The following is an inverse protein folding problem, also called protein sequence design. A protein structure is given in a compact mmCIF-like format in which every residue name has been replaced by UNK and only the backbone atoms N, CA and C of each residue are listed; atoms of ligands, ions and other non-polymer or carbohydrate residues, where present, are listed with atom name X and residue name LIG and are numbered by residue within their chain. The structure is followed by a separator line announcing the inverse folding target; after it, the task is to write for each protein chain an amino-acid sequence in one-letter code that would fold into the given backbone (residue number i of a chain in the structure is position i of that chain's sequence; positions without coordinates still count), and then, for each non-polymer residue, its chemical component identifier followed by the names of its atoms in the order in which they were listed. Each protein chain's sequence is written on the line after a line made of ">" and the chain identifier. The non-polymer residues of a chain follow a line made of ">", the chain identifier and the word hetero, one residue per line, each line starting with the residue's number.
data_IF_692311433285
#
_entry.id   IF_692311433285
#
_cell.length_a   1.000
_cell.length_b   1.000
_cell.length_c   1.000
_cell.angle_alpha   90.00
_cell.angle_beta   90.00
_cell.angle_gamma   90.00
#
_symmetry.space_group_name_H-M   'P 1'
#
loop_
_entity.id
_entity.type
_entity.pdbx_description
1 polymer ?
#
# COMPACT_ATOMS: atom_id res chain seq x y z
N UNK A 1 -10.09 -14.00 -3.93
CA UNK A 1 -11.27 -14.12 -3.21
C UNK A 1 -11.13 -14.71 -1.40
N UNK A 2 -11.58 -14.59 -1.09
CA UNK A 2 -11.51 -14.88 0.70
C UNK A 2 -12.22 -16.49 0.92
N UNK A 3 -11.30 -16.95 1.09
CA UNK A 3 -10.43 -18.50 1.06
C UNK A 3 -11.11 -19.06 2.82
N UNK A 4 -11.36 -20.16 3.21
CA UNK A 4 -11.22 -20.70 4.61
C UNK A 4 -10.35 -20.16 5.34
N UNK A 5 -9.20 -20.98 4.65
CA UNK A 5 -7.78 -20.71 5.38
C UNK A 5 -7.61 -19.30 5.85
N UNK A 6 -8.14 -18.14 5.18
CA UNK A 6 -8.28 -16.56 5.66
C UNK A 6 -9.32 -16.41 6.56
N UNK A 7 -9.87 -17.10 7.02
CA UNK A 7 -11.08 -16.76 7.88
C UNK A 7 -10.92 -18.12 9.54
N UNK A 8 -11.86 -17.15 10.34
CA UNK A 8 -11.57 -18.12 11.85
C UNK A 8 -13.05 -18.69 11.65
N UNK A 9 -12.65 -19.20 12.77
CA UNK A 9 -14.34 -20.34 13.04
C UNK A 9 -15.82 -19.63 12.60
N UNK A 10 -15.71 -18.26 12.71
CA UNK A 10 -17.21 -18.05 12.76
C UNK A 10 -17.43 -17.69 11.05
N UNK A 11 -16.19 -17.84 9.88
CA UNK A 11 -16.00 -17.31 8.26
C UNK A 11 -15.88 -16.23 8.42
N UNK A 12 -15.50 -15.27 8.85
CA UNK A 12 -14.47 -13.57 9.46
C UNK A 12 -13.45 -13.83 8.95
N UNK A 13 -12.88 -13.11 7.76
CA UNK A 13 -11.58 -12.97 7.82
C UNK A 13 -10.70 -12.39 8.88
N UNK A 14 -9.66 -13.55 9.43
CA UNK A 14 -8.73 -12.94 10.25
C UNK A 14 -8.13 -11.88 9.98
N UNK A 15 -7.77 -10.97 11.42
CA UNK A 15 -7.39 -9.74 10.92
C UNK A 15 -5.70 -9.69 10.29
N UNK A 16 -4.65 -10.84 10.67
CA UNK A 16 -3.53 -10.91 10.16
C UNK A 16 -3.41 -10.86 8.50
N UNK A 17 -4.67 -11.42 8.03
CA UNK A 17 -4.80 -11.72 6.78
C UNK A 17 -4.88 -10.31 5.98
N UNK A 18 -5.57 -9.45 6.89
CA UNK A 18 -5.93 -7.97 6.17
C UNK A 18 -4.59 -7.28 5.82
N UNK A 19 -3.97 -7.61 7.19
CA UNK A 19 -2.10 -6.89 6.41
C UNK A 19 -1.64 -7.36 5.44
N UNK A 20 -1.47 -8.83 5.68
CA UNK A 20 -1.40 -9.68 4.33
C UNK A 20 -1.26 -9.12 2.82
N UNK A 21 -2.89 -9.24 3.16
CA UNK A 21 -3.13 -8.68 1.61
C UNK A 21 -3.01 -7.50 1.34
N UNK A 22 -3.29 -6.05 2.19
CA UNK A 22 -2.47 -5.26 1.90
C UNK A 22 -1.27 -4.96 1.51
N UNK A 23 -0.35 -5.41 1.82
CA UNK A 23 1.31 -5.99 1.80
C UNK A 23 1.38 -6.04 0.60
N UNK A 24 0.80 -7.84 0.33
CA UNK A 24 0.72 -8.39 -1.38
C UNK A 24 0.43 -7.01 -2.75
N UNK A 25 -0.44 -6.45 -2.22
CA UNK A 25 -1.02 -5.40 -2.77
C UNK A 25 -0.35 -4.41 -2.97
N UNK A 26 0.18 -3.75 -2.07
CA UNK A 26 1.08 -2.83 -2.19
C UNK A 26 2.58 -3.09 -2.51
N UNK A 27 2.93 -4.22 -2.85
CA UNK A 27 4.15 -4.56 -4.15
C UNK A 27 3.76 -4.65 -4.73
N UNK A 28 3.04 -4.86 -5.52
CA UNK A 28 2.19 -5.00 -6.79
C UNK A 28 1.92 -3.58 -7.39
N UNK A 29 1.66 -2.40 -6.51
CA UNK A 29 1.34 -1.29 -6.98
C UNK A 29 2.49 -0.75 -6.70
N UNK A 30 3.84 -0.76 -5.96
CA UNK A 30 4.73 -0.18 -6.38
C UNK A 30 5.57 -0.66 -7.50
N UNK A 31 5.31 -1.96 -8.09
CA UNK A 31 6.15 -2.14 -9.02
C UNK A 31 5.49 -1.73 -10.50
N UNK A 32 4.28 -1.88 -10.53
CA UNK A 32 3.62 -1.48 -11.81
C UNK A 32 3.18 0.03 -12.14
N UNK A 33 3.04 0.49 -10.81
CA UNK A 33 2.46 1.97 -10.64
C UNK A 33 3.34 3.04 -10.70
N UNK A 34 3.77 2.60 -9.09
CA UNK A 34 5.14 3.60 -8.55
C UNK A 34 6.75 3.54 -9.67
N UNK A 35 7.22 2.16 -10.33
CA UNK A 35 7.75 1.90 -10.95
C UNK A 35 9.58 1.73 -9.86
N UNK A 36 8.86 1.28 -8.94
CA UNK A 36 9.76 0.88 -7.61
C UNK A 36 10.35 -0.65 -8.34
N UNK A 37 10.79 -0.74 -9.14
CA UNK A 37 11.09 -2.13 -9.74
C UNK A 37 12.55 -2.96 -8.93
N UNK A 38 12.94 -4.23 -9.40
CA UNK A 38 14.20 -4.51 -9.63
C UNK A 38 15.16 -4.19 -9.79
N UNK A 39 14.89 -3.22 -10.96
CA UNK A 39 16.11 -2.54 -11.74
C UNK A 39 16.26 -1.13 -10.29
N UNK A 40 15.59 -0.46 -10.19
CA UNK A 40 15.22 0.35 -9.03
C UNK A 40 16.17 -0.50 -7.74
N UNK A 41 16.05 -1.46 -7.20
CA UNK A 41 16.57 -2.04 -6.22
C UNK A 41 17.76 -1.89 -5.80
N UNK A 42 18.30 -2.91 -7.81
CA UNK A 42 19.72 -2.85 -8.40
C UNK A 42 20.61 -1.45 -8.29
N UNK A 43 19.69 -0.14 -8.18
CA UNK A 43 20.64 0.85 -7.90
C UNK A 43 20.93 1.31 -6.54
N UNK A 44 20.63 0.71 -5.55
CA UNK A 44 21.14 0.17 -4.22
C UNK A 44 19.91 1.25 -3.37
N UNK A 45 18.61 1.17 -3.75
CA UNK A 45 17.47 2.01 -3.08
C UNK A 45 16.43 1.03 -2.70
N UNK A 46 15.88 1.23 -1.94
CA UNK A 46 14.35 0.63 -1.81
C UNK A 46 13.23 1.32 -0.92
N UNK A 47 12.64 0.89 -0.55
CA UNK A 47 11.59 1.64 0.85
C UNK A 47 11.38 0.92 2.39
N UNK A 48 11.62 1.52 3.27
CA UNK A 48 11.14 1.05 4.89
C UNK A 48 10.10 1.81 5.05
N UNK A 49 9.17 0.71 5.48
CA UNK A 49 8.08 1.17 6.28
C UNK A 49 8.42 1.58 7.72
N UNK A 50 7.97 3.10 7.93
CA UNK A 50 8.50 3.82 9.40
C UNK A 50 6.88 3.29 10.15
N UNK A 51 5.64 3.51 9.68
CA UNK A 51 4.35 3.37 9.61
C UNK A 51 3.35 1.98 9.32
N UNK A 52 2.29 1.76 10.39
CA UNK A 52 1.03 1.50 9.26
C UNK A 52 0.11 1.45 10.42
N UNK A 53 -1.09 1.45 10.18
CA UNK A 53 -2.41 2.14 10.49
C UNK A 53 -3.36 1.35 9.95
N UNK A 54 -4.23 0.41 10.57
CA UNK A 54 -5.30 -0.41 10.06
C UNK A 54 -6.71 0.04 10.72
N UNK A 55 -7.67 0.45 10.14
CA UNK A 55 -8.80 0.33 10.60
C UNK A 55 -9.88 -0.20 10.20
N UNK A 56 -10.43 -1.00 10.81
CA UNK A 56 -11.50 -2.08 10.55
C UNK A 56 -13.01 -1.62 10.15
N UNK A 57 -13.64 -1.50 9.36
CA UNK A 57 -15.47 -0.85 9.14
C UNK A 57 -16.54 -2.13 9.31
N UNK A 58 -16.10 -2.65 8.62
CA UNK A 58 -17.06 -3.86 8.24
C UNK A 58 -16.27 -5.05 7.83
N UNK A 59 -16.77 -6.30 8.33
CA UNK A 59 -16.53 -7.56 8.30
C UNK A 59 -16.01 -7.71 6.65
N UNK A 60 -15.01 -8.77 6.21
CA UNK A 60 -14.75 -9.49 5.34
C UNK A 60 -15.06 -10.83 5.61
N UNK A 61 -16.07 -11.81 4.57
CA UNK A 61 -16.42 -13.52 5.23
C UNK A 61 -15.59 -14.07 3.85
N UNK A 62 -15.74 -15.08 4.42
CA UNK A 62 -15.57 -16.06 3.44
C UNK A 62 -16.41 -15.79 2.02
N UNK A 63 -15.79 -16.63 0.99
CA UNK A 63 -16.13 -16.01 -0.62
C UNK A 63 -16.15 -14.74 -0.79
N UNK A 64 -15.98 -13.77 -0.43
CA UNK A 64 -15.87 -12.29 -0.63
C UNK A 64 -14.71 -11.87 -1.82
N UNK A 65 -15.42 -11.38 -2.95
CA UNK A 65 -14.38 -10.81 -4.20
C UNK A 65 -14.12 -9.50 -2.94
N UNK A 66 -12.51 -9.37 -3.14
CA UNK A 66 -12.12 -8.30 -2.09
C UNK A 66 -11.47 -7.19 -3.50
N UNK A 67 -11.49 -5.93 -3.55
CA UNK A 67 -11.02 -5.33 -4.03
C UNK A 67 -10.56 -4.15 -3.49
N UNK A 68 -9.06 -3.77 -3.92
CA UNK A 68 -8.29 -3.15 -2.77
C UNK A 68 -7.97 -1.39 -4.04
N UNK A 69 -7.88 -0.12 -3.67
CA UNK A 69 -7.17 0.64 -4.82
C UNK A 69 -6.06 1.58 -3.54
N UNK A 70 -5.28 1.69 -3.90
CA UNK A 70 -3.99 2.20 -3.71
C UNK A 70 -3.61 3.40 -4.19
N UNK A 71 -3.48 4.87 -3.34
CA UNK A 71 -3.14 6.02 -4.09
C UNK A 71 -2.00 6.69 -2.92
N UNK A 72 -1.40 7.33 -3.51
CA UNK A 72 -0.30 8.08 -2.78
C UNK A 72 -1.17 9.44 -2.35
N UNK A 73 -1.16 9.43 -1.04
CA UNK A 73 -1.53 10.56 -0.23
C UNK A 73 -0.88 12.01 -0.11
N UNK A 74 0.56 11.44 0.23
CA UNK A 74 1.42 12.68 0.28
C UNK A 74 2.69 12.31 -0.09
N UNK A 75 3.51 12.98 -0.51
CA UNK A 75 5.05 12.70 -0.73
C UNK A 75 5.68 14.04 -0.29
N UNK A 76 6.71 13.57 0.25
CA UNK A 76 8.08 14.78 0.07
C UNK A 76 9.75 14.27 0.04
N UNK A 77 10.29 14.80 0.04
CA UNK A 77 11.86 14.19 -0.25
C UNK A 77 12.29 12.61 -0.07
N UNK A 78 11.94 12.38 1.41
CA UNK A 78 12.37 11.37 1.78
C UNK A 78 11.07 10.76 2.85
N UNK A 79 9.83 11.17 2.31
CA UNK A 79 8.32 9.94 2.73
C UNK A 79 7.80 9.96 1.67
N UNK A 80 6.92 8.89 2.02
CA UNK A 80 5.46 8.77 1.10
C UNK A 80 4.57 8.00 1.71
N UNK A 81 3.61 9.12 1.69
CA UNK A 81 2.24 8.32 2.58
C UNK A 81 1.18 7.83 1.89
N UNK A 82 1.25 6.29 1.66
CA UNK A 82 0.20 6.07 0.99
C UNK A 82 -1.10 5.74 1.53
N UNK A 83 -2.58 5.34 1.39
CA UNK A 83 -3.23 5.03 1.61
C UNK A 83 -3.85 3.70 0.53
N UNK A 84 -4.21 2.93 1.02
CA UNK A 84 -5.09 2.05 0.71
C UNK A 84 -6.88 1.48 1.20
N UNK A 85 -7.76 1.23 0.09
CA UNK A 85 -8.85 0.77 0.87
C UNK A 85 -9.49 -0.47 0.23
N UNK A 86 -10.15 -1.22 1.50
CA UNK A 86 -10.53 -2.82 0.93
C UNK A 86 -12.43 -2.76 0.80
N UNK A 87 -12.87 -3.30 -0.62
CA UNK A 87 -13.45 -3.22 -0.28
C UNK A 87 -14.37 -4.43 -1.00
N UNK A 88 -15.57 -5.21 -0.23
CA UNK A 88 -15.94 -6.10 0.06
C UNK A 88 -17.20 -6.48 -1.72
N UNK A 89 -17.22 -7.48 -1.40
CA UNK A 89 -18.68 -7.93 -3.08
C UNK A 89 -19.25 -7.01 -3.31
N UNK A 90 -19.80 -6.68 -1.95
CA UNK A 90 -21.08 -5.35 -2.37
C UNK A 90 -20.68 -3.95 -2.26
N UNK A 91 -19.40 -3.84 -2.66
CA UNK A 91 -18.45 -2.37 -2.91
C UNK A 91 -18.36 -1.35 -1.59
N UNK A 92 -18.99 -2.38 -0.48
CA UNK A 92 -18.80 -1.51 0.72
C UNK A 92 -17.31 -1.49 1.54
N UNK A 93 -17.00 -0.45 2.09
CA UNK A 93 -15.61 0.27 2.58
C UNK A 93 -15.62 -1.57 3.79
N UNK A 94 -14.41 -2.16 4.00
CA UNK A 94 -14.21 -2.53 5.13
C UNK A 94 -12.97 -2.35 5.52
N UNK A 95 -12.04 -1.79 5.20
CA UNK A 95 -11.03 -1.53 5.79
C UNK A 95 -9.98 -0.61 5.28
N UNK A 96 -9.55 0.05 5.84
CA UNK A 96 -8.64 1.69 5.43
C UNK A 96 -7.26 1.32 5.91
N UNK A 97 -6.25 1.10 5.17
CA UNK A 97 -4.66 1.17 5.68
C UNK A 97 -3.93 2.36 5.19
N UNK A 98 -3.33 2.64 6.46
CA UNK A 98 -2.72 3.91 6.09
C UNK A 98 -1.23 3.44 6.33
N UNK A 99 -0.16 3.84 5.56
CA UNK A 99 1.03 3.78 5.88
C UNK A 99 2.37 4.65 5.29
N UNK A 100 3.32 4.78 6.11
CA UNK A 100 4.20 5.88 5.70
C UNK A 100 5.60 4.96 5.50
N UNK A 101 6.06 5.03 4.43
CA UNK A 101 7.47 4.80 3.60
C UNK A 101 8.70 5.77 3.49
N UNK A 102 9.67 5.09 4.20
CA UNK A 102 10.76 5.88 3.95
C UNK A 102 11.95 5.54 2.74
N UNK A 103 12.33 6.62 2.30
CA UNK A 103 12.85 6.13 0.97
C UNK A 103 14.21 5.48 1.77
N UNK A 104 14.64 4.38 1.41
CA UNK A 104 15.85 3.86 2.16
C UNK A 104 17.08 3.89 1.05
N UNK A 105 18.64 4.08 1.76
CA UNK A 105 19.30 3.39 0.69
C UNK A 105 19.94 2.57 1.65
N UNK A 106 20.16 1.62 0.74
CA UNK A 106 20.63 0.21 0.51
C UNK A 106 21.80 0.21 1.54
N UNK A 107 22.82 0.52 1.21
CA UNK A 107 23.98 0.84 1.42
C UNK A 107 24.66 0.73 2.87
N UNK A 108 23.83 2.43 3.62
CA UNK A 108 23.70 3.14 4.87
C UNK A 108 22.43 2.22 5.47
N UNK A 109 21.95 1.78 5.25
CA UNK A 109 20.61 1.38 5.98
C UNK A 109 19.84 2.36 6.61
N UNK A 110 19.99 3.74 5.65
CA UNK A 110 19.51 5.38 6.45
C UNK A 110 18.29 5.72 5.62
N UNK A 111 17.20 6.34 5.86
CA UNK A 111 16.52 6.79 4.85
C UNK A 111 16.95 8.19 4.51
N UNK A 112 17.07 8.31 3.09
CA UNK A 112 17.63 9.25 2.11
C UNK A 112 16.75 9.96 1.42
N UNK A 113 17.18 11.04 0.83
CA UNK A 113 16.08 11.61 -0.39
C UNK A 113 15.86 11.44 -1.27
N UNK A 114 15.02 10.99 -2.19
CA UNK A 114 14.69 10.33 -3.40
C UNK A 114 14.83 11.60 -4.66
N UNK A 115 15.57 10.99 -5.90
CA UNK A 115 16.08 11.77 -6.68
C UNK A 115 14.92 12.50 -7.17
N UNK A 116 15.20 13.43 -7.73
CA UNK A 116 14.08 15.48 -7.95
C UNK A 116 13.47 14.47 -9.14
N UNK A 117 13.81 13.77 -9.99
CA UNK A 117 13.13 13.64 -11.09
C UNK A 117 11.72 12.34 -10.68
N UNK A 118 12.01 11.22 -9.52
CA UNK A 118 11.32 10.67 -8.91
C UNK A 118 10.26 11.23 -8.39
N UNK A 119 11.05 12.04 -7.22
CA UNK A 119 9.87 13.20 -6.75
C UNK A 119 8.95 14.36 -7.31
N UNK A 120 9.29 14.27 -8.30
CA UNK A 120 8.68 15.07 -9.41
C UNK A 120 7.23 14.34 -9.72
N UNK A 121 7.71 13.17 -10.69
CA UNK A 121 6.76 12.16 -11.04
C UNK A 121 5.83 11.18 -10.26
N UNK A 122 6.33 11.33 -8.82
CA UNK A 122 5.38 10.80 -8.19
C UNK A 122 4.55 11.91 -7.55
N UNK A 123 4.80 13.33 -7.23
CA UNK A 123 4.02 14.52 -6.83
C UNK A 123 2.60 14.66 -7.96
N UNK A 124 3.33 14.88 -9.14
CA UNK A 124 2.20 14.69 -10.57
C UNK A 124 1.44 13.90 -9.91
N UNK A 125 1.38 12.24 -9.76
CA UNK A 125 0.54 11.43 -9.75
C UNK A 125 -0.20 11.45 -8.44
N UNK A 126 0.05 11.71 -7.27
CA UNK A 126 -0.27 12.34 -6.27
C UNK A 126 -1.43 13.51 -6.25
N UNK A 127 -0.92 14.56 -7.39
CA UNK A 127 -1.91 15.66 -7.83
C UNK A 127 -3.01 15.42 -8.66
N UNK A 128 -2.65 14.40 -9.43
CA UNK A 128 -3.63 13.75 -10.64
C UNK A 128 -4.78 12.92 -9.34
N UNK A 129 -3.90 12.21 -8.74
CA UNK A 129 -5.30 11.13 -8.02
C UNK A 129 -5.97 12.54 -6.92
N UNK A 130 -5.58 13.18 -6.98
CA UNK A 130 -6.45 14.71 -6.19
C UNK A 130 -7.55 15.43 -7.00
N UNK A 131 -7.11 15.36 -8.58
CA UNK A 131 -8.25 16.01 -9.09
C UNK A 131 -9.02 15.13 -9.22
N UNK A 132 -9.15 13.58 -9.33
CA UNK A 132 -10.05 13.04 -9.38
C UNK A 132 -11.37 13.03 -8.68
N UNK A 133 -10.75 13.72 -7.21
CA UNK A 133 -11.79 13.52 -6.11
C UNK A 133 -12.53 14.87 -6.01
#
# INVERSE_FOLDING_TARGET
>A
MISQDMCDHNGHMNILNYSKLFIDGLEDFYSDQLGFTKGYRNLGFSSFTLEENIKYSKECLKDDEIVMHYRIHRINKKLIHLVAIMLNSNKQLCSVYETVLGHLDMSSRKVTEMEENFLKTYSKYCRSIRDQH
#
